data_IF_948742714038
#
_entry.id   IF_948742714038
#
_cell.length_a   1.000
_cell.length_b   1.000
_cell.length_c   1.000
_cell.angle_alpha   90.00
_cell.angle_beta   90.00
_cell.angle_gamma   90.00
#
_symmetry.space_group_name_H-M   'P 1'
#
loop_
_entity.id
_entity.type
_entity.pdbx_description
1 polymer ?
#
# COMPACT_ATOMS: atom_id res chain seq x y z
N UNK A 1 16.13 -9.77 -19.94
CA UNK A 1 16.10 -10.61 -19.05
C UNK A 1 14.71 -10.51 -18.37
N UNK A 2 13.56 -11.45 -18.16
CA UNK A 2 11.97 -10.94 -17.40
C UNK A 2 12.28 -10.74 -16.25
N UNK A 3 12.45 -9.49 -15.42
CA UNK A 3 12.50 -9.38 -14.34
C UNK A 3 11.58 -10.14 -13.34
N UNK A 4 11.68 -10.91 -12.41
CA UNK A 4 11.04 -11.11 -11.93
C UNK A 4 9.94 -10.81 -10.98
N UNK A 5 8.73 -10.82 -11.25
CA UNK A 5 7.50 -10.38 -10.62
C UNK A 5 7.61 -10.79 -9.11
N UNK A 6 7.15 -9.32 -8.26
CA UNK A 6 6.72 -9.20 -7.01
C UNK A 6 5.45 -9.00 -6.44
N UNK A 7 5.12 -9.97 -5.32
CA UNK A 7 3.49 -10.08 -5.15
C UNK A 7 3.71 -9.99 -3.38
N UNK A 8 3.11 -9.11 -2.88
CA UNK A 8 2.80 -8.45 -1.68
C UNK A 8 1.60 -8.31 -1.09
N UNK A 9 1.05 -8.54 0.26
CA UNK A 9 -0.25 -7.97 0.96
C UNK A 9 0.32 -7.02 2.17
N UNK A 10 -1.17 -6.68 1.93
CA UNK A 10 -1.14 -5.27 3.11
C UNK A 10 -2.21 -6.07 4.45
N UNK A 11 -2.06 -5.51 4.94
CA UNK A 11 -2.19 -5.72 6.38
C UNK A 11 -2.72 -4.87 7.35
N UNK A 12 -3.82 -4.21 8.41
CA UNK A 12 -3.83 -3.08 8.97
C UNK A 12 -4.40 -3.71 10.78
N UNK A 13 -3.18 -3.46 11.66
CA UNK A 13 -3.37 -3.97 12.72
C UNK A 13 -4.68 -3.68 13.60
N UNK A 14 -5.04 -4.84 14.55
CA UNK A 14 -6.00 -5.47 14.76
C UNK A 14 -6.66 -4.68 16.66
N UNK A 15 -7.49 -4.10 16.67
CA UNK A 15 -7.52 -3.67 17.99
C UNK A 15 -7.79 -4.90 19.29
N UNK A 16 -8.19 -5.92 19.20
CA UNK A 16 -8.70 -7.10 19.84
C UNK A 16 -7.77 -8.17 19.37
N UNK A 17 -7.74 -9.33 20.53
CA UNK A 17 -7.07 -10.35 20.55
C UNK A 17 -7.54 -11.40 19.60
N UNK A 18 -8.54 -11.63 19.15
CA UNK A 18 -9.43 -12.30 18.15
C UNK A 18 -9.61 -11.64 17.27
N UNK A 19 -9.51 -10.34 16.20
CA UNK A 19 -9.39 -10.00 15.52
C UNK A 19 -7.71 -10.20 15.21
N UNK A 20 -6.70 -10.13 16.14
CA UNK A 20 -5.32 -10.49 15.98
C UNK A 20 -5.15 -11.99 15.40
N UNK A 21 -5.75 -12.48 15.90
CA UNK A 21 -5.78 -14.38 15.84
C UNK A 21 -6.51 -14.65 14.27
N UNK A 22 -7.50 -13.70 14.18
CA UNK A 22 -7.71 -14.05 12.56
C UNK A 22 -7.20 -13.25 11.98
N UNK A 23 -6.76 -12.15 12.04
CA UNK A 23 -5.49 -11.65 11.09
C UNK A 23 -4.14 -12.98 10.66
N UNK A 24 -3.53 -13.12 12.07
CA UNK A 24 -2.97 -14.53 12.14
C UNK A 24 -2.92 -15.40 10.88
N UNK A 25 -4.00 -15.73 11.13
CA UNK A 25 -4.79 -16.85 10.14
C UNK A 25 -4.34 -16.62 8.58
N UNK A 26 -4.97 -15.34 8.62
CA UNK A 26 -5.49 -15.26 6.68
C UNK A 26 -4.02 -15.18 6.46
N UNK A 27 -2.65 -14.24 7.23
CA UNK A 27 -1.38 -14.32 7.40
C UNK A 27 -0.86 -15.62 7.03
N UNK A 28 -1.19 -16.62 7.81
CA UNK A 28 -0.50 -17.89 7.37
C UNK A 28 -0.87 -18.84 6.14
N UNK A 29 -2.48 -18.16 5.62
CA UNK A 29 -3.04 -18.76 4.39
C UNK A 29 -2.43 -17.94 3.32
N UNK A 30 -2.04 -16.73 2.88
CA UNK A 30 -1.40 -15.58 2.38
C UNK A 30 -0.27 -16.30 2.19
N UNK A 31 0.40 -16.57 2.91
CA UNK A 31 1.68 -16.78 3.28
C UNK A 31 2.14 -18.26 2.64
N UNK A 32 1.32 -19.29 2.15
CA UNK A 32 1.42 -20.78 1.51
C UNK A 32 1.28 -20.26 -0.44
N UNK A 33 1.16 -18.51 -0.79
CA UNK A 33 1.97 -18.08 -2.13
C UNK A 33 2.79 -17.73 -2.37
N UNK A 34 3.78 -18.06 -1.11
CA UNK A 34 5.03 -17.21 -1.36
C UNK A 34 5.19 -15.94 -1.54
N UNK A 35 4.51 -14.95 -0.86
CA UNK A 35 4.90 -13.58 -1.39
C UNK A 35 6.54 -12.85 -0.57
N UNK A 36 7.05 -12.04 -1.38
CA UNK A 36 7.70 -11.35 -1.40
C UNK A 36 7.94 -10.43 0.06
N UNK A 37 6.98 -9.83 0.01
CA UNK A 37 6.81 -9.14 1.72
C UNK A 37 5.36 -9.33 2.00
N UNK A 38 4.69 -8.78 3.74
CA UNK A 38 3.58 -8.36 4.24
C UNK A 38 4.25 -6.97 4.30
N UNK A 39 3.14 -6.25 4.17
CA UNK A 39 2.96 -4.88 4.92
C UNK A 39 1.81 -4.89 6.30
N UNK A 40 2.00 -4.22 7.27
CA UNK A 40 1.21 -3.42 8.05
C UNK A 40 0.72 -2.35 8.18
N UNK A 41 -0.19 -1.55 8.20
CA UNK A 41 -0.56 0.03 8.22
C UNK A 41 -0.15 0.41 9.71
N UNK A 42 0.06 1.49 10.01
CA UNK A 42 0.54 2.46 10.56
C UNK A 42 -0.84 3.60 10.91
N UNK A 43 -1.23 3.39 12.03
CA UNK A 43 -2.88 4.08 12.75
C UNK A 43 -2.52 5.29 12.45
N UNK A 44 -3.01 6.28 12.48
CA UNK A 44 -3.40 7.67 13.07
C UNK A 44 -3.24 7.97 14.21
N UNK A 45 -2.32 8.23 14.45
CA UNK A 45 -1.80 9.35 15.92
C UNK A 45 -1.54 8.71 16.80
N UNK A 46 -0.50 7.88 16.52
CA UNK A 46 0.29 6.97 17.55
C UNK A 46 0.30 5.86 18.74
N UNK A 47 -1.09 5.44 18.78
CA UNK A 47 -1.98 5.03 19.33
C UNK A 47 -1.76 3.26 18.89
N UNK A 48 -1.04 3.28 17.65
CA UNK A 48 -1.19 2.18 17.10
C UNK A 48 0.06 1.74 16.46
N UNK A 49 1.33 2.43 17.40
CA UNK A 49 2.69 1.93 16.85
C UNK A 49 3.40 0.76 17.24
N UNK A 50 2.69 0.59 18.63
CA UNK A 50 3.41 -1.17 19.26
C UNK A 50 2.41 -2.38 19.02
N UNK A 51 1.50 -2.00 18.08
CA UNK A 51 0.80 -2.93 17.40
C UNK A 51 1.09 -3.34 15.92
N UNK A 52 1.54 -2.37 15.11
CA UNK A 52 1.71 -2.41 13.82
C UNK A 52 3.43 -3.09 14.40
N UNK A 53 3.55 -2.54 15.50
CA UNK A 53 5.41 -3.45 15.61
C UNK A 53 5.64 -5.12 15.99
N UNK A 54 4.27 -5.01 17.07
CA UNK A 54 3.71 -6.46 17.37
C UNK A 54 3.06 -7.42 16.23
N UNK A 55 2.77 -6.82 15.18
CA UNK A 55 2.24 -7.86 14.38
C UNK A 55 3.18 -8.18 12.84
N UNK A 56 4.24 -7.25 12.81
CA UNK A 56 5.05 -7.29 11.93
C UNK A 56 5.94 -8.28 12.36
N UNK A 57 6.32 -8.25 13.83
CA UNK A 57 7.31 -9.17 14.55
C UNK A 57 6.92 -10.37 14.56
N UNK A 58 5.53 -10.85 14.71
CA UNK A 58 4.71 -11.75 14.46
C UNK A 58 4.62 -12.37 13.01
N UNK A 59 4.37 -11.40 12.57
CA UNK A 59 4.11 -12.22 10.81
C UNK A 59 5.78 -12.71 10.20
N UNK A 60 6.92 -12.29 11.00
CA UNK A 60 7.88 -12.39 10.58
C UNK A 60 8.28 -13.41 10.84
N UNK A 61 8.21 -13.45 12.57
CA UNK A 61 8.95 -14.76 13.40
C UNK A 61 7.57 -15.92 13.65
N UNK A 62 6.48 -15.96 13.03
CA UNK A 62 5.66 -17.25 13.19
C UNK A 62 5.23 -17.23 11.69
N UNK A 63 4.43 -16.45 11.00
CA UNK A 63 4.37 -16.99 9.55
C UNK A 63 5.90 -16.86 8.66
N UNK A 64 6.89 -16.30 8.74
CA UNK A 64 8.23 -16.66 7.95
C UNK A 64 8.17 -15.84 6.86
N UNK A 65 7.41 -14.85 6.49
CA UNK A 65 7.18 -14.13 5.54
C UNK A 65 8.05 -12.70 6.03
N UNK A 66 8.60 -12.10 5.33
CA UNK A 66 9.68 -10.45 5.49
C UNK A 66 8.09 -9.96 5.60
N UNK A 67 8.35 -8.83 6.58
CA UNK A 67 6.84 -7.82 6.86
C UNK A 67 7.90 -6.57 7.19
N UNK A 68 6.86 -5.42 6.29
CA UNK A 68 7.21 -4.36 6.50
C UNK A 68 6.06 -3.10 7.44
N UNK A 69 7.02 -2.37 8.34
CA UNK A 69 5.70 -1.54 9.06
C UNK A 69 5.91 -0.27 8.08
N UNK A 70 4.29 0.00 8.16
CA UNK A 70 4.33 1.83 7.62
C UNK A 70 4.66 2.33 8.95
N UNK A 71 5.17 3.47 8.18
CA UNK A 71 5.90 4.75 9.35
C UNK A 71 5.59 6.24 8.56
N UNK A 72 4.75 6.67 9.18
CA UNK A 72 4.19 7.74 9.21
C UNK A 72 5.12 8.97 10.05
N UNK A 73 5.44 10.56 8.65
CA UNK A 73 5.92 11.38 9.53
C UNK A 73 5.12 12.42 10.77
N UNK A 74 3.96 12.37 10.10
CA UNK A 74 3.15 13.75 10.81
C UNK A 74 2.82 12.87 12.41
N UNK A 75 3.11 14.13 12.91
CA UNK A 75 3.00 14.18 14.90
C UNK A 75 4.08 13.75 15.31
N UNK A 76 5.27 13.23 14.85
CA UNK A 76 6.32 12.69 15.08
C UNK A 76 7.47 13.74 15.41
N UNK A 77 7.98 13.81 16.77
CA UNK A 77 9.40 14.40 16.40
C UNK A 77 10.14 13.85 15.32
N UNK A 78 11.92 14.42 15.53
CA UNK A 78 13.30 13.31 14.61
C UNK A 78 13.41 12.45 15.94
N UNK A 79 13.66 12.74 16.64
CA UNK A 79 14.10 11.74 18.28
C UNK A 79 13.08 10.51 18.46
N UNK A 80 11.90 11.03 18.24
CA UNK A 80 11.21 9.39 17.96
C UNK A 80 11.18 8.67 17.06
N UNK A 81 11.10 9.68 15.82
CA UNK A 81 11.34 8.39 14.68
C UNK A 81 12.74 8.07 14.65
N UNK A 82 13.61 8.66 15.55
CA UNK A 82 14.92 7.98 15.22
C UNK A 82 15.39 6.90 16.37
N UNK A 83 14.33 6.64 16.94
CA UNK A 83 14.31 5.63 18.45
C UNK A 83 13.79 4.57 17.72
N UNK A 84 12.64 5.07 17.06
CA UNK A 84 11.77 3.76 16.34
C UNK A 84 12.34 3.32 15.38
N UNK A 85 12.93 3.95 14.29
CA UNK A 85 14.17 3.45 13.62
C UNK A 85 15.38 2.24 14.03
N UNK A 86 15.90 2.65 15.11
CA UNK A 86 16.68 2.21 16.12
C UNK A 86 15.84 0.57 16.21
N UNK A 87 14.89 0.92 17.10
CA UNK A 87 14.41 -0.39 17.48
C UNK A 87 14.00 -1.20 16.19
N UNK A 88 12.97 -0.87 15.04
CA UNK A 88 13.09 -1.30 14.18
C UNK A 88 14.47 -2.47 13.39
N UNK A 89 15.80 -1.49 13.66
CA UNK A 89 17.14 -2.14 13.52
C UNK A 89 17.32 -3.63 13.59
N UNK A 90 17.40 -3.32 15.52
CA UNK A 90 17.09 -4.55 16.57
C UNK A 90 16.55 -4.97 16.08
N UNK A 91 15.38 -5.54 15.89
CA UNK A 91 14.18 -6.06 15.15
C UNK A 91 14.51 -6.76 14.37
N UNK A 92 15.38 -6.58 13.44
CA UNK A 92 15.82 -7.54 12.13
C UNK A 92 14.93 -6.87 10.68
N UNK A 93 13.96 -6.01 11.00
CA UNK A 93 13.24 -5.65 10.13
C UNK A 93 14.39 -4.73 9.06
N UNK A 94 13.88 -4.80 7.42
CA UNK A 94 14.57 -4.35 6.42
C UNK A 94 14.11 -3.99 5.95
N UNK A 95 12.62 -4.01 5.36
CA UNK A 95 11.71 -3.08 4.74
C UNK A 95 10.91 -1.93 5.61
N UNK A 96 10.22 -1.03 4.68
CA UNK A 96 10.05 -0.04 5.70
C UNK A 96 8.53 1.43 4.11
N UNK A 97 7.30 0.92 4.89
CA UNK A 97 6.70 1.95 3.71
C UNK A 97 6.46 3.18 4.46
N UNK A 98 7.52 4.24 3.78
CA UNK A 98 7.75 5.19 4.32
C UNK A 98 6.50 6.08 3.69
N UNK A 99 5.78 6.57 4.77
CA UNK A 99 4.56 7.96 4.78
C UNK A 99 4.48 9.33 5.22
N UNK A 100 3.72 9.93 4.40
CA UNK A 100 3.35 11.42 5.18
C UNK A 100 2.58 10.88 6.82
N UNK A 101 1.60 10.09 6.20
CA UNK A 101 0.56 10.37 7.13
C UNK A 101 -0.76 10.95 6.74
N UNK A 102 -2.10 10.79 7.62
CA UNK A 102 -2.96 11.54 7.35
C UNK A 102 -3.47 12.72 8.30
N UNK A 103 -3.18 13.68 8.33
CA UNK A 103 -3.89 14.87 9.50
C UNK A 103 -5.17 14.43 10.18
N UNK A 104 -4.81 14.38 11.06
CA UNK A 104 -6.51 14.12 12.20
C UNK A 104 -7.34 15.10 11.92
N UNK A 105 -8.40 14.76 11.87
CA UNK A 105 -9.21 15.67 11.30
C UNK A 105 -9.43 16.88 12.55
N UNK A 106 -9.85 18.05 12.32
CA UNK A 106 -9.57 19.25 13.39
C UNK A 106 -8.29 19.84 14.15
N UNK A 107 -7.70 18.96 13.45
CA UNK A 107 -5.81 19.78 13.57
C UNK A 107 -5.80 20.72 12.48
N UNK A 108 -5.43 21.71 13.27
CA UNK A 108 -4.62 23.22 12.11
C UNK A 108 -3.09 21.85 11.86
N UNK A 109 -2.44 22.99 10.71
CA UNK A 109 -0.96 22.01 10.50
C UNK A 109 -0.56 21.01 11.29
N UNK A 110 -0.07 20.25 11.21
CA UNK A 110 0.38 19.20 11.81
C UNK A 110 1.80 18.98 12.70
N UNK A 111 1.59 19.06 13.94
CA UNK A 111 2.88 19.41 14.99
C UNK A 111 3.89 17.93 14.58
N UNK A 112 5.11 18.45 13.77
CA UNK A 112 5.50 17.61 13.52
C UNK A 112 7.03 18.04 12.89
N UNK A 113 8.11 17.72 13.02
CA UNK A 113 8.97 18.48 12.17
C UNK A 113 9.57 18.24 10.94
N UNK A 114 8.92 16.81 10.65
CA UNK A 114 8.69 16.40 8.76
C UNK A 114 7.40 16.18 8.86
N UNK A 115 7.16 17.21 7.25
CA UNK A 115 6.32 17.50 6.40
C UNK A 115 6.04 16.67 5.40
N UNK A 116 6.38 16.33 4.97
CA UNK A 116 6.37 15.34 3.64
C UNK A 116 7.25 14.12 3.34
N UNK A 117 6.59 12.84 3.23
CA UNK A 117 7.07 11.66 2.81
C UNK A 117 8.45 11.53 2.27
N UNK A 118 9.06 12.58 1.39
CA UNK A 118 10.05 13.10 0.80
C UNK A 118 11.34 13.37 2.16
N UNK A 119 10.58 14.00 3.18
CA UNK A 119 11.58 14.48 4.10
C UNK A 119 11.78 13.32 5.41
N UNK A 120 10.79 12.48 5.32
CA UNK A 120 11.04 11.13 5.84
C UNK A 120 11.74 10.04 5.55
N UNK A 121 11.82 9.86 3.60
CA UNK A 121 12.74 9.01 3.43
C UNK A 121 14.58 9.74 3.59
N UNK A 122 14.34 10.72 3.32
CA UNK A 122 15.74 11.36 3.06
C UNK A 122 16.12 11.51 4.73
N UNK A 123 15.29 11.51 6.12
CA UNK A 123 15.81 11.68 7.27
C UNK A 123 16.14 9.86 7.59
N UNK A 124 15.04 8.80 7.35
CA UNK A 124 15.69 7.57 7.88
C UNK A 124 16.88 7.39 6.49
N UNK A 125 17.38 7.64 5.45
CA UNK A 125 18.88 7.35 4.55
C UNK A 125 19.60 8.47 5.42
N UNK A 126 19.81 9.33 6.08
CA UNK A 126 20.62 10.53 6.74
C UNK A 126 21.11 9.41 8.08
N UNK A 127 20.32 8.83 8.83
CA UNK A 127 20.46 8.03 9.76
C UNK A 127 20.33 6.30 9.80
N UNK A 128 20.42 5.95 8.78
CA UNK A 128 20.31 4.72 8.80
C UNK A 128 21.29 4.00 7.67
N UNK A 129 21.52 4.75 6.56
CA UNK A 129 22.04 4.85 5.49
C UNK A 129 20.85 3.53 4.41
N UNK A 130 21.45 2.42 3.43
CA UNK A 130 21.32 1.33 2.95
C UNK A 130 20.39 0.66 3.83
N UNK A 131 20.04 0.68 5.14
CA UNK A 131 19.76 -0.47 6.39
C UNK A 131 18.36 -0.79 5.83
N UNK A 132 17.68 -0.07 5.24
CA UNK A 132 16.07 -0.50 4.70
C UNK A 132 16.05 -0.11 3.37
N UNK A 133 15.07 -1.30 2.58
CA UNK A 133 14.44 -0.94 1.69
C UNK A 133 13.51 0.41 1.57
N UNK A 134 13.09 1.10 1.07
CA UNK A 134 12.30 2.36 1.31
C UNK A 134 10.83 1.64 0.60
N UNK A 135 9.86 1.92 0.95
CA UNK A 135 8.74 1.39 -0.33
C UNK A 135 7.83 2.91 0.01
N UNK A 136 7.55 4.07 -1.06
CA UNK A 136 7.16 5.23 -0.66
C UNK A 136 5.14 5.06 -1.93
N UNK A 137 4.63 5.85 -1.37
CA UNK A 137 3.13 5.60 -1.95
C UNK A 137 3.05 6.58 -3.22
N UNK A 138 2.45 6.19 -4.23
CA UNK A 138 2.20 6.63 -5.53
C UNK A 138 1.02 6.86 -5.95
N UNK A 139 0.06 7.88 -6.64
CA UNK A 139 -0.46 8.48 -6.98
C UNK A 139 -1.17 8.31 -8.64
N UNK A 140 -1.70 7.12 -9.04
CA UNK A 140 -1.92 7.03 -10.52
C UNK A 140 -2.40 7.97 -10.76
N UNK A 141 -3.85 8.43 -9.90
CA UNK A 141 -4.84 9.57 -10.57
C UNK A 141 -4.28 10.42 -10.09
N UNK A 142 -3.91 11.11 -9.20
CA UNK A 142 -3.99 12.41 -8.43
C UNK A 142 -3.75 12.02 -6.97
N UNK A 143 -3.13 12.64 -5.82
CA UNK A 143 -3.56 13.15 -4.67
C UNK A 143 -4.53 13.86 -4.07
N UNK A 144 -5.57 13.61 -3.40
CA UNK A 144 -7.03 14.57 -3.43
C UNK A 144 -5.75 15.75 -2.78
N UNK A 145 -4.66 16.18 -2.14
CA UNK A 145 -4.54 17.44 -2.00
C UNK A 145 -3.37 18.22 -2.82
N UNK A 146 -2.95 17.54 -4.07
CA UNK A 146 -2.34 17.86 -4.42
C UNK A 146 -3.45 19.02 -5.28
N UNK A 147 -2.50 19.87 -6.13
CA UNK A 147 -2.90 21.15 -6.50
C UNK A 147 -3.65 20.66 -7.95
N UNK A 148 -2.90 19.73 -8.74
CA UNK A 148 -2.93 19.44 -9.87
C UNK A 148 -1.85 18.21 -9.91
N UNK A 149 -1.53 17.31 -11.28
CA UNK A 149 -1.36 15.86 -11.63
C UNK A 149 0.02 16.23 -11.36
N UNK A 150 0.92 17.45 -12.56
CA UNK A 150 2.11 17.59 -12.14
C UNK A 150 2.24 17.71 -11.19
N UNK A 151 1.86 18.79 -10.19
CA UNK A 151 2.72 19.06 -9.19
C UNK A 151 2.59 17.73 -8.11
N UNK A 152 2.01 16.63 -8.13
CA UNK A 152 1.13 15.47 -7.69
C UNK A 152 2.83 14.94 -8.04
N UNK A 153 2.88 13.91 -9.63
CA UNK A 153 3.96 13.60 -9.98
C UNK A 153 5.49 14.37 -9.88
N UNK A 154 5.50 15.78 -9.80
CA UNK A 154 6.88 16.42 -9.01
C UNK A 154 7.19 16.00 -7.43
N UNK A 155 6.00 15.70 -6.64
CA UNK A 155 6.70 15.67 -5.18
C UNK A 155 6.87 13.90 -5.34
N UNK A 156 6.00 13.16 -6.12
CA UNK A 156 6.94 11.78 -7.07
C UNK A 156 8.01 11.58 -6.77
N UNK A 157 8.58 12.45 -7.80
CA UNK A 157 9.65 11.83 -8.35
C UNK A 157 10.65 12.99 -7.04
N UNK A 158 10.48 13.30 -6.27
CA UNK A 158 11.32 14.30 -5.30
C UNK A 158 11.07 13.24 -4.42
N UNK A 159 10.09 12.18 -3.74
CA UNK A 159 10.60 11.01 -3.22
C UNK A 159 11.26 10.34 -3.02
N UNK A 160 11.17 9.33 -5.01
CA UNK A 160 12.14 8.88 -5.55
C UNK A 160 13.93 9.65 -5.15
N UNK A 161 14.48 10.95 -5.36
CA UNK A 161 14.98 11.50 -5.47
C UNK A 161 16.18 11.07 -4.17
N UNK A 162 14.79 11.55 -2.95
CA UNK A 162 15.32 11.52 -1.82
C UNK A 162 15.82 10.26 -1.29
N UNK A 163 15.63 8.97 -1.87
CA UNK A 163 16.03 7.75 -1.98
C UNK A 163 15.25 6.71 -1.59
N UNK A 164 14.11 6.78 -2.31
CA UNK A 164 12.92 5.43 -2.04
C UNK A 164 14.48 4.22 -3.08
N UNK A 165 13.56 3.20 -2.90
CA UNK A 165 13.49 1.90 -3.48
C UNK A 165 12.93 1.15 -4.70
N UNK A 166 11.14 1.68 -4.09
CA UNK A 166 10.47 1.06 -4.82
C UNK A 166 8.78 2.26 -4.50
N UNK A 167 8.31 1.89 -5.38
CA UNK A 167 6.73 2.71 -4.82
C UNK A 167 5.46 1.67 -4.50
N UNK A 168 4.88 1.52 -4.45
CA UNK A 168 3.46 1.10 -4.10
C UNK A 168 2.24 2.05 -4.70
N UNK A 169 1.53 1.82 -5.52
CA UNK A 169 0.81 3.04 -6.08
C UNK A 169 -0.52 3.07 -4.92
N UNK A 170 -1.29 3.77 -4.67
CA UNK A 170 -2.58 3.99 -4.70
C UNK A 170 -3.60 2.98 -5.57
N UNK A 171 -4.91 2.51 -4.89
CA UNK A 171 -5.63 1.73 -5.90
C UNK A 171 -5.80 2.22 -6.91
N UNK A 172 -6.46 1.71 -8.07
CA UNK A 172 -7.28 2.81 -9.10
C UNK A 172 -7.53 1.43 -10.33
N UNK A 173 -9.06 1.78 -10.96
CA UNK A 173 -9.81 1.01 -11.39
C UNK A 173 -9.58 1.22 -12.96
N UNK A 174 -8.66 2.00 -13.49
CA UNK A 174 -8.10 1.78 -14.88
C UNK A 174 -6.80 2.07 -14.98
N UNK A 175 -6.07 0.65 -16.02
CA UNK A 175 -5.09 0.42 -15.98
C UNK A 175 -4.36 1.48 -16.39
N UNK A 176 -5.02 2.23 -17.42
CA UNK A 176 -4.14 3.80 -18.30
C UNK A 176 -3.40 3.94 -17.46
N UNK A 177 -4.91 4.41 -16.18
CA UNK A 177 -3.91 5.86 -15.52
C UNK A 177 -3.02 5.55 -14.62
N UNK A 178 -2.63 3.92 -14.63
CA UNK A 178 -1.20 3.28 -14.29
C UNK A 178 0.21 3.64 -15.68
N UNK A 179 -0.56 3.43 -16.37
CA UNK A 179 1.02 3.24 -17.20
C UNK A 179 1.03 4.58 -17.98
N UNK A 180 0.41 5.68 -17.98
CA UNK A 180 0.19 6.71 -17.77
C UNK A 180 1.22 7.85 -17.05
N UNK A 181 1.20 7.36 -15.81
CA UNK A 181 1.64 7.86 -14.44
C UNK A 181 2.84 7.43 -14.15
N UNK A 182 3.07 6.09 -14.68
CA UNK A 182 4.92 5.14 -14.88
C UNK A 182 5.51 5.95 -16.05
N UNK A 183 4.80 6.11 -17.08
CA UNK A 183 5.60 6.89 -18.42
C UNK A 183 6.15 8.18 -18.02
N UNK A 184 5.10 9.29 -17.60
CA UNK A 184 5.44 10.13 -16.95
C UNK A 184 6.67 10.34 -16.11
N UNK A 185 6.22 9.49 -15.43
CA UNK A 185 7.62 9.49 -13.78
C UNK A 185 8.76 9.15 -14.98
N UNK A 186 9.20 8.11 -15.83
CA UNK A 186 9.78 7.30 -16.15
C UNK A 186 10.86 8.82 -16.88
N UNK A 187 9.60 9.46 -17.68
CA UNK A 187 10.04 10.83 -18.40
C UNK A 187 11.00 11.70 -17.90
N UNK A 188 10.58 11.89 -16.16
CA UNK A 188 11.44 12.67 -15.45
C UNK A 188 12.59 11.65 -14.37
N UNK A 189 12.83 10.60 -15.11
CA UNK A 189 14.15 10.05 -14.28
C UNK A 189 13.80 9.14 -13.16
N UNK A 190 12.46 8.92 -13.26
CA UNK A 190 12.49 7.77 -12.27
C UNK A 190 12.47 6.21 -12.49
N UNK A 191 13.24 5.29 -12.31
CA UNK A 191 13.85 4.57 -12.64
C UNK A 191 13.66 2.73 -11.47
N UNK A 192 13.07 3.60 -10.68
CA UNK A 192 12.20 2.38 -9.34
C UNK A 192 11.29 1.78 -9.79
N UNK A 193 10.85 0.65 -9.43
CA UNK A 193 9.80 -0.21 -9.61
C UNK A 193 8.56 0.66 -9.00
N UNK A 194 7.70 0.36 -9.66
CA UNK A 194 6.39 1.24 -9.30
C UNK A 194 5.49 0.07 -8.97
N UNK A 195 4.81 -0.60 -8.04
CA UNK A 195 3.96 -1.74 -8.18
C UNK A 195 2.74 -1.11 -8.19
N UNK A 196 1.63 -1.68 -8.74
CA UNK A 196 0.50 -1.29 -8.76
C UNK A 196 -0.10 -1.80 -7.10
N UNK A 197 -0.49 -1.23 -6.37
CA UNK A 197 -1.94 -1.53 -5.49
C UNK A 197 -3.09 -1.69 -6.23
N UNK A 198 -3.58 -2.96 -5.49
CA UNK A 198 -5.13 -4.25 -6.38
C UNK A 198 -5.91 -3.46 -5.03
N UNK A 199 -7.10 -3.06 -5.02
CA UNK A 199 -8.10 -3.51 -4.01
C UNK A 199 -8.97 -3.96 -4.26
N UNK A 200 -9.30 -4.99 -4.10
CA UNK A 200 -10.80 -6.34 -4.16
C UNK A 200 -12.16 -5.62 -3.94
N UNK A 201 -12.78 -5.47 -5.04
CA UNK A 201 -14.25 -5.26 -5.00
C UNK A 201 -15.22 -6.43 -4.03
N UNK A 202 -15.68 -5.59 -2.71
CA UNK A 202 -16.36 -7.05 -2.04
C UNK A 202 -17.52 -5.95 -1.08
N UNK A 203 -18.05 -5.16 -1.08
CA UNK A 203 -18.75 -3.96 -0.86
C UNK A 203 -18.42 -2.71 -1.77
N UNK A 204 -19.50 -2.24 -2.47
CA UNK A 204 -19.52 -1.00 -2.76
C UNK A 204 -19.82 0.11 -1.79
N UNK A 205 -20.70 0.10 -1.02
CA UNK A 205 -20.85 1.08 0.02
C UNK A 205 -19.40 1.76 1.09
N UNK A 206 -18.72 0.48 0.96
CA UNK A 206 -17.26 0.79 1.99
C UNK A 206 -16.59 1.20 0.73
N UNK A 207 -16.34 0.64 -0.67
CA UNK A 207 -15.44 0.91 -1.56
C UNK A 207 -15.74 2.66 -2.27
N UNK A 208 -17.14 2.87 -1.94
CA UNK A 208 -17.14 4.25 -2.45
C UNK A 208 -16.88 5.19 -1.49
N UNK A 209 -16.72 4.92 0.01
CA UNK A 209 -16.47 5.79 0.57
C UNK A 209 -14.97 6.12 0.80
N UNK A 210 -14.30 4.94 0.57
CA UNK A 210 -12.14 4.74 0.69
C UNK A 210 -12.15 5.48 -0.38
N UNK A 211 -12.41 5.34 -1.66
CA UNK A 211 -12.62 5.74 -2.94
C UNK A 211 -12.52 7.23 -2.88
N UNK A 212 -14.05 8.51 -2.29
CA UNK A 212 -13.93 9.26 -2.17
C UNK A 212 -12.96 10.51 -0.64
N UNK A 213 -12.72 9.37 0.27
CA UNK A 213 -11.32 9.83 1.23
C UNK A 213 -9.74 9.67 0.00
N UNK A 214 -9.51 8.93 -0.33
CA UNK A 214 -8.40 8.80 -1.19
C UNK A 214 -8.47 9.01 -2.73
N UNK A 215 -9.22 9.70 -3.22
CA UNK A 215 -9.43 10.32 -4.35
C UNK A 215 -8.68 8.97 -5.97
N UNK A 216 -9.23 8.08 -5.39
CA UNK A 216 -9.53 6.58 -6.70
C UNK A 216 -10.77 7.02 -6.95
N UNK A 217 -10.77 6.86 -8.25
CA UNK A 217 -11.92 7.46 -9.24
C UNK A 217 -12.67 5.58 -9.57
N UNK A 218 -13.80 5.79 -9.43
CA UNK A 218 -14.97 4.67 -9.97
C UNK A 218 -15.16 4.75 -11.29
N UNK A 219 -14.54 4.15 -12.06
CA UNK A 219 -15.64 4.90 -13.32
C UNK A 219 -16.88 4.11 -13.37
N UNK A 220 -18.05 5.08 -14.16
CA UNK A 220 -18.73 5.19 -14.02
C UNK A 220 -19.53 3.70 -14.36
N UNK A 221 -19.52 2.87 -15.41
CA UNK A 221 -19.67 1.37 -15.34
C UNK A 221 -19.52 0.68 -14.57
N UNK A 222 -18.48 0.65 -13.86
CA UNK A 222 -17.96 -0.07 -12.42
C UNK A 222 -19.29 -0.02 -11.32
N UNK A 223 -19.31 1.22 -11.22
CA UNK A 223 -20.45 2.33 -10.36
C UNK A 223 -21.82 2.04 -10.71
N UNK A 224 -22.26 2.00 -11.96
CA UNK A 224 -23.46 1.66 -12.16
C UNK A 224 -23.90 0.20 -12.16
N UNK A 225 -22.99 -0.61 -12.38
CA UNK A 225 -22.86 -2.68 -12.49
C UNK A 225 -23.27 -2.43 -10.68
N UNK A 226 -22.08 -2.12 -9.72
CA UNK A 226 -22.57 -2.31 -8.66
C UNK A 226 -24.17 -1.78 -7.87
N UNK A 227 -24.10 -0.56 -8.23
CA UNK A 227 -25.47 -0.05 -8.10
C UNK A 227 -26.53 -0.90 -8.03
N UNK A 228 -26.67 -1.57 -9.25
CA UNK A 228 -27.62 -2.35 -9.58
C UNK A 228 -27.73 -3.93 -8.86
N UNK A 229 -26.38 -4.22 -8.24
CA UNK A 229 -26.67 -5.17 -7.77
C UNK A 229 -27.07 -5.04 -6.00
N UNK A 230 -27.55 -3.72 -5.71
CA UNK A 230 -28.08 -3.43 -3.93
C UNK A 230 -27.30 -4.30 -3.30
N UNK A 231 -27.49 -5.06 -2.36
CA UNK A 231 -27.39 -5.32 -1.22
C UNK A 231 -26.62 -6.91 -1.72
N UNK A 232 -26.73 -7.12 -2.63
CA UNK A 232 -26.51 -8.60 -3.54
C UNK A 232 -24.69 -8.97 -3.39
N UNK A 233 -24.46 -8.90 -2.18
CA UNK A 233 -22.89 -9.23 -1.72
C UNK A 233 -22.18 -10.18 -3.34
N UNK A 234 -23.13 -11.82 -3.17
CA UNK A 234 -22.21 -12.01 -4.23
C UNK A 234 -21.92 -12.20 -5.52
N UNK A 235 -23.57 -11.11 -6.16
CA UNK A 235 -23.01 -10.75 -7.40
C UNK A 235 -21.98 -9.14 -7.43
N UNK A 236 -21.71 -8.10 -6.28
CA UNK A 236 -20.63 -7.55 -6.26
C UNK A 236 -19.59 -8.47 -6.37
N UNK A 237 -19.10 -9.18 -5.45
CA UNK A 237 -18.25 -10.07 -5.14
C UNK A 237 -17.85 -10.83 -6.57
N UNK A 238 -18.64 -11.60 -7.17
CA UNK A 238 -18.58 -11.90 -8.58
C UNK A 238 -17.67 -11.50 -9.63
N UNK A 239 -18.47 -10.34 -9.96
CA UNK A 239 -18.28 -8.69 -10.85
C UNK A 239 -17.13 -8.33 -10.26
N UNK A 240 -16.78 -7.94 -8.98
CA UNK A 240 -15.60 -6.95 -8.62
C UNK A 240 -14.22 -8.32 -8.31
N UNK A 241 -14.35 -9.35 -8.39
CA UNK A 241 -13.45 -10.75 -8.80
C UNK A 241 -12.96 -10.68 -10.82
N UNK A 242 -14.01 -10.46 -11.24
CA UNK A 242 -14.02 -10.52 -12.76
C UNK A 242 -12.82 -9.25 -13.16
N UNK A 243 -13.76 -7.94 -12.90
CA UNK A 243 -13.10 -7.22 -12.97
C UNK A 243 -11.33 -6.40 -13.01
N UNK A 244 -11.20 -6.92 -11.72
CA UNK A 244 -10.23 -6.70 -11.10
C UNK A 244 -9.23 -7.71 -11.36
N UNK A 245 -9.77 -8.91 -11.49
CA UNK A 245 -8.55 -10.13 -12.82
C UNK A 245 -8.45 -9.50 -13.75
N UNK A 246 -9.36 -8.96 -14.49
CA UNK A 246 -8.65 -8.58 -16.05
C UNK A 246 -8.01 -7.52 -15.74
N UNK A 247 -8.18 -6.48 -14.79
CA UNK A 247 -7.12 -5.02 -14.64
C UNK A 247 -5.81 -5.53 -14.25
N UNK A 248 -5.80 -6.81 -13.51
CA UNK A 248 -4.38 -7.38 -13.07
C UNK A 248 -4.01 -8.11 -14.03
N UNK A 249 -4.60 -8.84 -14.84
CA UNK A 249 -4.12 -9.30 -16.32
C UNK A 249 -2.94 -8.38 -17.31
N UNK A 250 -4.51 -7.19 -17.59
CA UNK A 250 -3.68 -6.11 -18.44
C UNK A 250 -2.34 -5.39 -17.96
N UNK A 251 -2.36 -4.84 -16.51
CA UNK A 251 -1.43 -4.71 -15.77
C UNK A 251 -0.37 -5.16 -15.77
N UNK A 252 0.20 -6.78 -15.34
CA UNK A 252 0.90 -7.83 -15.67
C UNK A 252 1.41 -7.85 -16.83
N UNK A 253 0.48 -7.95 -18.29
CA UNK A 253 1.10 -7.79 -19.66
C UNK A 253 1.47 -6.44 -20.02
N UNK A 254 1.04 -5.45 -19.54
CA UNK A 254 1.41 -4.05 -20.01
C UNK A 254 3.01 -4.10 -19.03
N UNK A 255 3.44 -5.31 -18.62
CA UNK A 255 4.40 -4.91 -17.69
C UNK A 255 5.12 -4.35 -16.57
N UNK A 256 4.00 -4.21 -15.66
CA UNK A 256 4.09 -4.02 -14.20
C UNK A 256 4.87 -5.18 -13.30
N UNK A 257 5.88 -4.47 -12.54
CA UNK A 257 6.71 -4.97 -12.21
C UNK A 257 6.27 -6.34 -10.91
N UNK A 258 4.74 -6.24 -10.31
CA UNK A 258 4.60 -7.02 -10.07
C UNK A 258 2.86 -6.92 -9.40
N UNK A 259 1.98 -7.35 -8.61
CA UNK A 259 0.97 -6.60 -8.09
C UNK A 259 1.01 -6.44 -6.01
N UNK A 260 0.51 -5.58 -5.60
CA UNK A 260 0.88 -5.07 -3.80
C UNK A 260 -0.89 -5.35 -3.41
N UNK A 261 -1.58 -6.28 -2.94
CA UNK A 261 -3.36 -6.56 -2.66
C UNK A 261 -2.96 -5.87 -1.32
N UNK A 262 -4.21 -5.23 -1.43
CA UNK A 262 -4.86 -4.39 0.32
C UNK A 262 -5.81 -5.13 0.36
N UNK A 263 -5.54 -6.47 1.31
CA UNK A 263 -6.35 -7.78 1.77
C UNK A 263 -7.60 -7.10 3.15
N UNK A 264 -8.00 -6.04 3.61
CA UNK A 264 -8.83 -5.79 4.69
C UNK A 264 -8.52 -6.82 5.50
N UNK A 265 -7.57 -7.30 5.58
CA UNK A 265 -7.46 -8.96 6.61
C UNK A 265 -8.71 -9.95 6.34
N UNK A 266 -8.51 -10.15 4.48
CA UNK A 266 -9.47 -11.20 4.40
C UNK A 266 -8.33 -12.03 3.23
N UNK A 267 -8.22 -13.07 3.22
CA UNK A 267 -7.15 -14.13 2.14
C UNK A 267 -8.58 -14.12 0.86
N UNK A 268 -9.79 -14.42 0.55
CA UNK A 268 -10.48 -14.87 -0.38
C UNK A 268 -10.68 -14.38 -1.38
N UNK A 269 -10.79 -12.58 -0.77
CA UNK A 269 -10.74 -11.86 -2.32
C UNK A 269 -9.61 -11.86 -3.31
N UNK A 270 -8.48 -11.54 -2.47
CA UNK A 270 -7.19 -11.59 -2.87
C UNK A 270 -6.62 -12.87 -4.31
N UNK A 271 -7.11 -14.08 -2.82
CA UNK A 271 -6.73 -15.46 -3.50
C UNK A 271 -7.73 -15.61 -4.82
N UNK A 272 -9.18 -14.98 -4.98
CA UNK A 272 -9.86 -15.25 -5.75
C UNK A 272 -9.12 -14.86 -7.38
N UNK A 273 -8.50 -13.45 -6.99
CA UNK A 273 -7.96 -12.81 -8.02
C UNK A 273 -6.69 -13.69 -8.71
N UNK A 274 -5.86 -13.95 -7.75
CA UNK A 274 -4.83 -14.58 -7.40
C UNK A 274 -4.76 -15.66 -8.57
N UNK A 275 -5.77 -16.69 -7.91
CA UNK A 275 -6.11 -18.24 -8.89
C UNK A 275 -6.57 -17.51 -10.06
N UNK A 276 -7.08 -16.70 -11.02
CA UNK A 276 -8.15 -16.19 -12.00
C UNK A 276 -6.60 -16.35 -12.98
N UNK A 277 -5.60 -15.60 -12.21
CA UNK A 277 -4.29 -14.86 -13.12
C UNK A 277 -3.20 -15.98 -12.96
N UNK A 278 -3.76 -16.95 -12.69
CA UNK A 278 -2.37 -18.52 -12.16
C UNK A 278 -1.49 -17.77 -12.23
N UNK A 279 -1.46 -16.87 -11.06
CA UNK A 279 0.06 -16.41 -10.21
C UNK A 279 0.59 -17.60 -10.13
N UNK A 280 2.30 -18.03 -9.76
CA UNK A 280 2.88 -18.61 -9.26
C UNK A 280 2.62 -19.20 -7.70
N UNK A 281 2.92 -20.13 -7.35
CA UNK A 281 3.05 -20.53 -5.60
C UNK A 281 4.47 -20.36 -5.32
#
# INVERSE_FOLDING_TARGET
>A
MSQERRYSFEFFPTKTDAGHEKLMGVARQLATYNPDFFSCTYGAGGSTRDRTLNTVLQLENEVKVPAAPHLSCVGDTKDELRALLAEYKTAGIKRIVALRGDLPSGMGMASGELRYASDLVEFIRQETGDHFHLEVAAYPEMHPQARNFEADLANFVHKVKAGADSAITQYFFNADSYFYFVERAQKLGVDIPVVPGIMPITNYSKLARFSDACGAEIPRWIRKQLEAYADDAASIQAFGEEVISHMCEQLLQGGAPGLHFYTLNQAEPSLAIWNNLKLPR
#
